data_IF_187597266733
#
_entry.id   IF_187597266733
#
_cell.length_a   1.000
_cell.length_b   1.000
_cell.length_c   1.000
_cell.angle_alpha   90.00
_cell.angle_beta   90.00
_cell.angle_gamma   90.00
#
_symmetry.space_group_name_H-M   'P 1'
#
loop_
_entity.id
_entity.type
_entity.pdbx_description
1 polymer ?
#
# COMPACT_ATOMS: atom_id res chain seq x y z
N UNK A 1 -0.24 18.19 36.31
CA UNK A 1 0.06 18.42 34.90
C UNK A 1 -0.95 18.14 33.71
N UNK A 2 -1.55 18.56 33.02
CA UNK A 2 -2.63 17.93 31.98
C UNK A 2 -1.58 17.80 30.59
N UNK A 3 -2.32 16.80 30.37
CA UNK A 3 -1.47 16.20 28.56
C UNK A 3 -1.59 17.22 27.53
N UNK A 4 -1.06 18.03 27.17
CA UNK A 4 -0.85 18.99 26.17
C UNK A 4 -1.89 18.26 24.88
N UNK A 5 -2.78 18.84 24.59
CA UNK A 5 -3.58 18.94 23.37
C UNK A 5 -3.14 18.30 22.16
N UNK A 6 -1.87 19.03 21.80
CA UNK A 6 -0.98 18.63 20.44
C UNK A 6 -0.23 17.31 20.50
N UNK A 7 -0.48 16.45 21.65
CA UNK A 7 0.15 15.23 21.01
C UNK A 7 -0.60 14.39 20.87
N UNK A 8 -1.72 14.53 21.33
CA UNK A 8 -3.15 13.84 20.75
C UNK A 8 -3.51 13.60 18.78
N UNK A 9 -3.17 14.69 18.38
CA UNK A 9 -2.92 15.16 17.08
C UNK A 9 -2.09 13.96 16.26
N UNK A 10 -0.64 14.72 16.73
CA UNK A 10 0.39 14.19 16.17
C UNK A 10 0.55 12.86 16.72
N UNK A 11 0.11 12.20 17.49
CA UNK A 11 0.21 10.54 17.40
C UNK A 11 -1.04 9.92 16.91
N UNK A 12 -2.18 10.58 16.82
CA UNK A 12 -3.19 9.92 15.62
C UNK A 12 -2.56 10.22 14.16
N UNK A 13 -1.58 11.29 13.72
CA UNK A 13 -0.77 11.37 12.84
C UNK A 13 -0.43 9.84 12.26
N UNK A 14 0.69 9.94 13.43
CA UNK A 14 1.50 8.59 13.29
C UNK A 14 1.01 7.11 13.01
N UNK A 15 0.10 6.83 14.06
CA UNK A 15 -0.96 5.99 13.72
C UNK A 15 -1.56 5.69 12.41
N UNK A 16 -1.96 6.98 12.13
CA UNK A 16 -2.80 6.76 10.63
C UNK A 16 -1.92 6.25 9.91
N UNK A 17 -0.62 7.37 9.65
CA UNK A 17 0.60 6.91 9.03
C UNK A 17 1.14 5.69 8.77
N UNK A 18 1.50 5.16 9.89
CA UNK A 18 2.14 3.94 9.91
C UNK A 18 0.65 2.69 9.50
N UNK A 19 -0.38 2.38 10.08
CA UNK A 19 -1.48 1.92 9.12
C UNK A 19 -1.77 2.03 7.48
N UNK A 20 -1.18 2.96 7.26
CA UNK A 20 -1.80 3.52 5.67
C UNK A 20 -1.28 2.56 4.46
N UNK A 21 0.01 1.78 4.25
CA UNK A 21 0.34 0.92 3.97
C UNK A 21 -0.63 -0.62 3.63
N UNK A 22 -0.71 -1.09 5.03
CA UNK A 22 -2.07 -1.72 5.57
C UNK A 22 -3.73 -1.43 4.62
N UNK A 23 -3.90 -0.30 5.20
CA UNK A 23 -5.25 -0.06 4.40
C UNK A 23 -5.58 0.61 3.44
N UNK A 24 -3.93 0.74 2.46
CA UNK A 24 -4.33 0.56 1.21
C UNK A 24 -3.94 -0.80 0.61
N UNK A 25 -3.46 -1.34 0.92
CA UNK A 25 -3.26 -3.32 0.75
C UNK A 25 -4.68 -4.24 1.05
N UNK A 26 -5.50 -3.81 1.94
CA UNK A 26 -6.65 -4.10 2.38
C UNK A 26 -7.51 -3.52 1.26
N UNK A 27 -7.84 -1.89 1.32
CA UNK A 27 -8.69 -1.46 -0.22
C UNK A 27 -8.04 -2.26 -1.40
N UNK A 28 -6.86 -2.38 -2.06
CA UNK A 28 -6.79 -3.16 -2.95
C UNK A 28 -7.43 -4.82 -3.42
N UNK A 29 -7.21 -5.56 -2.10
CA UNK A 29 -7.56 -6.65 -1.96
C UNK A 29 -9.46 -6.77 -1.82
N UNK A 30 -9.80 -5.35 -1.20
CA UNK A 30 -11.36 -5.58 -1.30
C UNK A 30 -12.05 -5.31 -2.35
N UNK A 31 -11.01 -4.67 -3.24
CA UNK A 31 -11.06 -3.98 -5.03
C UNK A 31 -11.36 -4.60 -5.69
N UNK A 32 -10.14 -5.71 -5.56
CA UNK A 32 -9.91 -6.98 -6.57
C UNK A 32 -11.02 -7.77 -6.44
N UNK A 33 -11.43 -8.43 -4.97
CA UNK A 33 -12.74 -8.85 -5.03
C UNK A 33 -13.81 -8.51 -5.35
N UNK A 34 -14.20 -7.60 -5.24
CA UNK A 34 -15.27 -6.57 -6.01
C UNK A 34 -15.60 -7.07 -7.85
N UNK A 35 -14.14 -6.79 -8.31
CA UNK A 35 -13.87 -7.48 -9.61
C UNK A 35 -13.98 -8.52 -10.36
N UNK A 36 -13.65 -9.35 -9.45
CA UNK A 36 -13.85 -11.01 -9.36
C UNK A 36 -15.07 -11.38 -8.96
N UNK A 37 -16.44 -10.39 -8.08
CA UNK A 37 -17.31 -10.99 -7.89
C UNK A 37 -18.31 -10.38 -9.09
N UNK A 38 -18.35 -9.22 -9.88
CA UNK A 38 -18.55 -9.27 -10.86
C UNK A 38 -18.06 -9.41 -12.25
N UNK A 39 -17.71 -10.72 -12.20
CA UNK A 39 -17.50 -11.23 -13.43
C UNK A 39 -15.46 -11.09 -13.91
N UNK A 40 -15.41 -10.49 -13.21
CA UNK A 40 -13.56 -10.12 -14.02
C UNK A 40 -12.52 -10.67 -13.67
N UNK A 41 -11.74 -9.98 -14.21
CA UNK A 41 -10.21 -10.90 -13.77
C UNK A 41 -9.21 -9.77 -13.00
N UNK A 42 -8.71 -10.05 -12.08
CA UNK A 42 -7.09 -8.63 -12.01
C UNK A 42 -6.02 -9.54 -12.02
N UNK A 43 -5.13 -9.07 -12.56
CA UNK A 43 -3.66 -9.51 -12.48
C UNK A 43 -2.70 -8.81 -12.60
N UNK A 44 -1.16 -9.25 -12.69
CA UNK A 44 -0.56 -8.96 -12.03
C UNK A 44 0.80 -9.52 -13.51
N UNK A 45 1.91 -9.11 -13.44
CA UNK A 45 2.70 -9.41 -14.57
C UNK A 45 3.08 -8.29 -15.37
N UNK A 46 3.56 -9.16 -16.47
CA UNK A 46 4.23 -8.26 -17.91
C UNK A 46 5.51 -8.62 -18.52
N UNK A 47 6.04 -7.66 -19.11
CA UNK A 47 7.49 -8.31 -20.02
C UNK A 47 8.52 -8.87 -18.68
N UNK A 48 8.79 -10.01 -19.77
CA UNK A 48 9.70 -10.94 -18.55
C UNK A 48 11.47 -10.65 -18.79
N UNK A 49 11.40 -10.83 -19.96
CA UNK A 49 12.58 -11.01 -20.86
C UNK A 49 12.18 -10.48 -22.62
N UNK A 50 12.92 -9.88 -23.48
CA UNK A 50 13.25 -9.44 -24.94
C UNK A 50 11.79 -9.25 -25.01
N UNK A 51 11.22 -10.75 -25.65
CA UNK A 51 9.26 -10.87 -26.40
C UNK A 51 8.83 -11.64 -25.40
N UNK A 52 9.38 -12.14 -24.09
CA UNK A 52 8.71 -12.66 -23.57
C UNK A 52 7.66 -12.01 -22.14
N UNK A 53 6.66 -12.18 -21.90
CA UNK A 53 6.15 -11.99 -20.93
C UNK A 53 4.83 -12.97 -20.19
N UNK A 54 4.62 -12.44 -19.19
CA UNK A 54 3.79 -13.71 -18.15
C UNK A 54 2.61 -12.53 -17.44
N UNK A 55 1.61 -12.98 -17.52
CA UNK A 55 0.72 -12.37 -16.50
C UNK A 55 0.01 -13.98 -15.41
N UNK A 56 -0.46 -13.84 -14.09
CA UNK A 56 -0.60 -13.98 -12.98
C UNK A 56 -2.65 -13.75 -12.67
N UNK A 57 -3.16 -14.38 -11.70
CA UNK A 57 -3.68 -14.16 -11.35
C UNK A 57 -3.54 -13.51 -9.74
N UNK A 58 -3.83 -12.19 -9.69
CA UNK A 58 -3.32 -11.19 -8.43
C UNK A 58 -3.49 -11.56 -7.14
N UNK A 59 -4.33 -12.40 -6.68
CA UNK A 59 -4.96 -13.11 -5.75
C UNK A 59 -4.15 -14.51 -5.36
N UNK A 60 -4.24 -15.16 -6.07
CA UNK A 60 -4.03 -16.65 -5.89
C UNK A 60 -2.60 -17.02 -6.54
N UNK A 61 -1.99 -16.00 -7.16
CA UNK A 61 -0.40 -16.60 -7.88
C UNK A 61 -0.40 -17.51 -9.29
N UNK A 62 -1.65 -17.81 -9.21
CA UNK A 62 -1.90 -18.60 -10.75
C UNK A 62 -1.73 -18.42 -11.98
N UNK A 63 -0.70 -19.07 -12.97
CA UNK A 63 -0.42 -18.68 -14.20
C UNK A 63 -1.65 -18.54 -14.91
N UNK A 64 -1.76 -17.09 -15.57
CA UNK A 64 -3.44 -16.72 -16.44
C UNK A 64 -2.78 -17.12 -18.07
N UNK A 65 -1.36 -16.55 -18.27
CA UNK A 65 -0.80 -16.56 -19.37
C UNK A 65 0.15 -16.12 -19.87
N UNK A 66 1.26 -16.75 -20.67
CA UNK A 66 2.35 -16.50 -20.95
C UNK A 66 2.32 -16.71 -22.49
N UNK A 67 3.27 -15.45 -23.29
CA UNK A 67 4.13 -15.39 -24.74
C UNK A 67 5.10 -14.88 -24.68
N UNK A 68 5.52 -15.17 -26.29
CA UNK A 68 6.92 -14.60 -26.93
C UNK A 68 6.82 -13.53 -27.71
N UNK A 69 5.78 -13.04 -27.97
CA UNK A 69 5.49 -11.96 -29.19
C UNK A 69 5.57 -10.69 -28.80
N UNK A 70 6.10 -10.34 -28.06
CA UNK A 70 6.64 -9.18 -27.07
C UNK A 70 4.94 -8.17 -26.33
N UNK A 71 5.27 -6.89 -26.40
CA UNK A 71 4.40 -6.18 -25.68
C UNK A 71 3.09 -6.06 -26.91
N UNK A 72 2.86 -6.88 -28.10
CA UNK A 72 1.92 -6.32 -29.09
C UNK A 72 0.95 -7.75 -28.10
N UNK A 73 1.46 -8.78 -27.86
CA UNK A 73 0.69 -10.18 -27.39
C UNK A 73 0.27 -9.98 -26.09
N UNK A 74 1.30 -8.83 -25.49
CA UNK A 74 0.93 -8.66 -24.03
C UNK A 74 -0.31 -7.85 -24.18
N UNK A 75 -0.35 -6.59 -24.69
CA UNK A 75 -1.18 -6.13 -24.68
C UNK A 75 -2.97 -6.33 -25.25
N UNK A 76 -2.84 -7.34 -26.06
CA UNK A 76 -3.89 -8.30 -26.47
C UNK A 76 -4.21 -9.07 -25.41
N UNK A 77 -3.16 -9.86 -24.83
CA UNK A 77 -3.17 -10.76 -23.18
C UNK A 77 -4.20 -10.27 -22.37
N UNK A 78 -3.77 -8.69 -22.27
CA UNK A 78 -4.55 -7.76 -21.47
C UNK A 78 -5.97 -7.34 -21.56
N UNK A 79 -6.79 -7.81 -22.62
CA UNK A 79 -7.66 -6.96 -22.92
C UNK A 79 -9.06 -7.76 -22.57
N UNK A 80 -9.67 -6.71 -21.08
CA UNK A 80 -10.98 -7.39 -20.80
C UNK A 80 -10.53 -7.92 -19.32
N UNK A 81 -9.18 -7.86 -19.08
CA UNK A 81 -8.56 -7.73 -18.00
C UNK A 81 -8.14 -6.74 -17.26
N UNK A 82 -8.22 -6.50 -15.50
CA UNK A 82 -7.66 -5.19 -14.74
C UNK A 82 -6.28 -5.46 -14.36
N UNK A 83 -5.79 -4.59 -14.78
CA UNK A 83 -4.16 -4.56 -14.38
C UNK A 83 -3.79 -4.42 -12.99
N UNK A 84 -3.33 -5.02 -12.10
CA UNK A 84 -3.26 -4.70 -10.53
C UNK A 84 -2.66 -3.14 -9.81
N UNK A 85 -1.81 -2.90 -11.05
CA UNK A 85 -1.28 -1.11 -11.08
C UNK A 85 -2.73 -0.46 -11.12
N UNK A 86 -3.70 -0.73 -11.25
CA UNK A 86 -4.90 0.07 -11.51
C UNK A 86 -5.70 -0.25 -10.29
N UNK A 87 -5.41 -0.91 -9.21
CA UNK A 87 -5.98 -0.80 -7.81
C UNK A 87 -5.53 -0.09 -7.13
N UNK A 88 -4.08 0.98 -7.81
CA UNK A 88 -3.41 1.34 -6.38
C UNK A 88 -4.37 3.19 -6.65
N UNK A 89 -4.60 3.10 -5.38
CA UNK A 89 -5.14 4.59 -5.40
C UNK A 89 -4.52 5.42 -4.43
N UNK A 90 -4.14 6.71 -4.67
CA UNK A 90 -3.26 7.89 -3.93
C UNK A 90 -3.90 7.46 -2.07
N UNK A 91 -2.78 7.37 -1.55
CA UNK A 91 -3.26 7.05 0.03
C UNK A 91 -3.32 8.19 0.67
N UNK A 92 -4.42 9.16 0.83
CA UNK A 92 -4.10 10.40 1.17
C UNK A 92 -4.54 10.48 2.31
N UNK A 93 -3.60 10.39 3.25
CA UNK A 93 -4.07 10.73 4.64
C UNK A 93 -4.04 12.53 5.28
N UNK A 94 -5.29 12.68 4.50
CA UNK A 94 -5.92 13.91 4.16
C UNK A 94 -6.57 14.59 5.17
N UNK A 95 -6.75 13.69 6.32
CA UNK A 95 -8.05 14.38 7.69
C UNK A 95 -7.08 14.01 8.86
N UNK A 96 -6.06 15.20 8.94
CA UNK A 96 -5.50 15.37 10.42
C UNK A 96 -5.42 16.94 10.37
N UNK A 97 -5.66 17.41 11.61
CA UNK A 97 -5.51 18.72 12.19
C UNK A 97 -4.12 19.29 12.53
N UNK A 98 -3.53 18.08 12.19
CA UNK A 98 -1.89 18.62 12.78
C UNK A 98 -1.45 19.19 11.11
N UNK A 99 -0.66 20.67 11.56
CA UNK A 99 0.06 21.35 10.55
C UNK A 99 0.91 20.34 9.23
N UNK A 100 0.62 21.00 7.68
CA UNK A 100 1.83 20.05 6.64
C UNK A 100 3.16 20.24 6.91
N UNK A 101 3.46 20.71 7.78
CA UNK A 101 5.29 21.21 8.00
C UNK A 101 5.26 19.97 9.14
N UNK A 102 4.56 19.81 10.40
CA UNK A 102 4.67 19.00 11.51
C UNK A 102 4.51 17.64 10.93
N UNK A 103 3.30 17.28 10.10
CA UNK A 103 2.86 15.77 9.84
C UNK A 103 4.33 15.17 8.55
N UNK A 104 5.00 16.28 7.49
CA UNK A 104 6.41 16.09 7.03
C UNK A 104 7.75 15.83 8.23
N UNK A 105 7.63 16.33 8.86
CA UNK A 105 8.78 16.10 10.05
C UNK A 105 8.41 14.94 10.96
N UNK A 106 6.85 14.67 10.85
CA UNK A 106 6.83 12.82 11.60
C UNK A 106 6.48 11.85 10.71
N UNK A 107 6.89 12.40 9.13
CA UNK A 107 7.10 11.21 8.40
C UNK A 107 8.62 11.41 8.28
N UNK A 108 9.33 11.74 8.21
CA UNK A 108 10.70 11.89 8.15
C UNK A 108 11.34 11.06 9.55
N UNK A 109 10.66 11.53 10.70
CA UNK A 109 11.06 10.60 11.99
C UNK A 109 10.81 9.38 11.94
N UNK A 110 9.97 9.13 11.25
CA UNK A 110 9.20 7.46 11.81
C UNK A 110 10.31 6.84 10.27
N UNK A 111 10.94 7.55 9.53
CA UNK A 111 11.10 7.05 8.30
C UNK A 111 12.61 7.17 8.40
N UNK A 112 13.47 7.81 9.04
CA UNK A 112 14.54 7.61 9.62
C UNK A 112 15.17 6.44 10.08
N UNK A 113 16.62 5.33 9.46
CA UNK A 113 16.78 4.23 10.28
C UNK A 113 17.04 4.43 11.38
N UNK A 114 17.28 5.08 12.47
CA UNK A 114 18.19 5.43 13.26
C UNK A 114 17.12 5.75 14.46
N UNK A 115 15.77 6.02 14.20
CA UNK A 115 14.78 6.19 14.96
C UNK A 115 14.36 4.78 15.51
N UNK A 116 14.49 4.72 16.87
CA UNK A 116 14.13 3.38 17.52
C UNK A 116 12.79 2.86 17.78
N UNK A 117 12.34 1.61 17.19
CA UNK A 117 10.32 1.45 17.44
C UNK A 117 9.87 1.01 18.68
N UNK A 118 10.81 1.45 19.56
CA UNK A 118 10.67 1.59 20.93
C UNK A 118 9.83 3.19 21.60
N UNK A 119 10.73 4.44 20.73
CA UNK A 119 10.65 5.21 20.83
C UNK A 119 8.74 5.87 20.45
N UNK A 120 8.52 5.22 19.25
CA UNK A 120 7.54 5.82 18.12
C UNK A 120 6.37 4.71 18.67
N UNK A 121 6.69 3.16 19.52
CA UNK A 121 5.88 2.84 20.39
C UNK A 121 5.54 3.70 21.70
N UNK A 122 6.37 4.01 22.01
CA UNK A 122 5.79 5.34 23.20
C UNK A 122 5.51 6.55 22.96
N UNK A 123 6.22 6.72 21.57
CA UNK A 123 5.18 7.80 21.04
C UNK A 123 3.81 7.52 20.64
N UNK A 124 2.73 6.55 20.36
CA UNK A 124 1.90 6.48 19.36
C UNK A 124 0.79 5.37 20.91
N UNK A 125 1.86 4.83 21.82
CA UNK A 125 1.27 4.56 22.46
C UNK A 125 0.92 3.01 21.97
N UNK A 126 1.80 2.30 21.42
CA UNK A 126 1.44 0.48 20.91
C UNK A 126 2.75 -0.06 21.29
N UNK A 127 2.27 -1.17 21.23
CA UNK A 127 3.34 -2.38 21.17
C UNK A 127 4.44 -2.14 20.34
N UNK A 128 5.59 -2.41 20.85
CA UNK A 128 6.66 -2.29 19.93
C UNK A 128 6.73 -3.47 18.91
N UNK A 129 6.36 -4.72 18.85
CA UNK A 129 6.25 -5.67 18.07
C UNK A 129 5.40 -4.78 16.89
N UNK A 130 3.82 -4.44 17.07
CA UNK A 130 3.50 -3.40 15.85
C UNK A 130 3.79 -2.80 15.25
N UNK A 131 4.89 -1.89 15.94
CA UNK A 131 5.39 -0.75 14.94
C UNK A 131 6.70 -1.41 14.04
N UNK A 132 6.76 -2.18 14.77
CA UNK A 132 7.76 -3.37 13.79
C UNK A 132 7.15 -3.86 12.69
N UNK A 133 6.05 -4.96 12.52
CA UNK A 133 5.01 -4.95 11.50
C UNK A 133 5.01 -3.89 10.66
N UNK A 134 4.59 -2.75 11.06
CA UNK A 134 4.38 -1.21 10.12
C UNK A 134 5.64 -0.92 9.51
N UNK A 135 6.63 -0.85 9.98
CA UNK A 135 7.90 -0.12 8.84
C UNK A 135 8.32 -1.09 8.17
#
# INVERSE_FOLDING_TARGET
MSPSPDRCGAAAYVRAYLRAPFRADEARRRRARQIVRAGGRVVTGGMTCGAQWELRDWLTDELVGRGSDGPGGLRVALLGLCHADSLYAESDITTSDVPLSLRRALEEWVCEPDTPDEDIAEFVGWAVDLVRECR
#
